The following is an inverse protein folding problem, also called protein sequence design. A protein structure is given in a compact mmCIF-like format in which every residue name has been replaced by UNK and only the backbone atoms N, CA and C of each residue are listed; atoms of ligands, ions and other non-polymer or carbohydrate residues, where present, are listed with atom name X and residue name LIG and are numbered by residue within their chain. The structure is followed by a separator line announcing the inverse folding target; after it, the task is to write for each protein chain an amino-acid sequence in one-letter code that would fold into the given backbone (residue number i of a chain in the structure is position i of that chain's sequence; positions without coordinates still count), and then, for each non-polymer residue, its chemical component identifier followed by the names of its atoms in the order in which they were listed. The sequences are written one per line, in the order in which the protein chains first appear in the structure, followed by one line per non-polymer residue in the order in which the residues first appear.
data_IF_524519492240
#
_entry.id   IF_524519492240
#
_cell.length_a   1.000
_cell.length_b   1.000
_cell.length_c   1.000
_cell.angle_alpha   90.00
_cell.angle_beta   90.00
_cell.angle_gamma   90.00
#
_symmetry.space_group_name_H-M   'P 1'
#
loop_
_entity.id
_entity.type
_entity.pdbx_description
1 polymer ?
#
# COMPACT_ATOMS: atom_id res chain seq x y z
N UNK A 1 21.30 -45.16 9.86
CA UNK A 1 20.07 -44.90 9.13
C UNK A 1 19.39 -43.35 9.94
N UNK A 2 19.85 -42.44 9.06
CA UNK A 2 19.43 -41.21 9.75
C UNK A 2 17.92 -40.76 9.52
N UNK A 3 17.10 -40.83 11.31
CA UNK A 3 15.80 -39.95 10.67
C UNK A 3 15.69 -38.84 11.25
N UNK A 4 15.46 -37.88 9.77
CA UNK A 4 15.31 -36.90 9.73
C UNK A 4 13.90 -36.41 10.43
N UNK A 5 13.83 -36.25 11.62
CA UNK A 5 12.81 -35.22 12.51
C UNK A 5 12.60 -34.09 12.10
N UNK A 6 11.37 -33.58 11.26
CA UNK A 6 11.28 -32.52 10.75
C UNK A 6 9.86 -31.69 11.83
N UNK A 7 10.78 -31.02 12.64
CA UNK A 7 10.40 -30.19 13.74
C UNK A 7 9.68 -28.90 13.07
N UNK A 8 8.33 -28.76 12.94
CA UNK A 8 7.91 -27.77 12.27
C UNK A 8 8.37 -26.46 13.19
N UNK A 9 9.21 -25.51 12.75
CA UNK A 9 9.83 -24.18 13.07
C UNK A 9 8.74 -23.40 14.34
N UNK A 10 8.27 -23.90 15.29
CA UNK A 10 7.16 -22.81 15.99
C UNK A 10 7.81 -21.62 16.24
N UNK A 11 6.91 -20.64 14.99
CA UNK A 11 7.15 -18.91 15.29
C UNK A 11 7.07 -19.11 16.78
N UNK A 12 7.57 -18.22 17.03
CA UNK A 12 8.28 -17.50 18.99
C UNK A 12 6.89 -16.88 18.74
N UNK A 13 6.08 -17.00 19.95
CA UNK A 13 4.94 -15.88 20.14
C UNK A 13 5.19 -14.51 20.46
N UNK A 14 6.20 -13.98 20.89
CA UNK A 14 6.64 -12.80 21.20
C UNK A 14 6.13 -12.04 20.17
N UNK A 15 6.90 -12.03 18.76
CA UNK A 15 6.50 -11.43 17.73
C UNK A 15 4.88 -10.66 17.20
N UNK A 16 3.93 -11.84 17.58
CA UNK A 16 2.48 -12.13 17.21
C UNK A 16 1.89 -10.46 17.82
N UNK A 17 2.44 -10.16 18.88
CA UNK A 17 1.66 -9.30 19.33
C UNK A 17 2.81 -8.08 19.46
N UNK A 18 3.58 -7.63 18.32
CA UNK A 18 4.53 -6.37 18.63
C UNK A 18 3.56 -5.15 17.56
N UNK A 19 2.48 -5.58 17.16
CA UNK A 19 1.39 -4.28 16.73
C UNK A 19 0.47 -4.27 17.60
N UNK A 20 -0.11 -4.77 18.99
CA UNK A 20 -0.47 -4.83 20.09
C UNK A 20 -0.25 -4.38 21.51
N UNK A 21 1.65 -4.50 21.50
CA UNK A 21 2.41 -4.24 22.13
C UNK A 21 3.11 -3.22 21.89
N UNK A 22 3.35 -2.57 20.73
CA UNK A 22 3.54 -1.18 20.22
C UNK A 22 2.01 -0.08 20.55
N UNK A 23 2.45 1.08 20.93
CA UNK A 23 1.34 2.02 21.67
C UNK A 23 0.15 2.14 19.98
N UNK A 24 0.37 1.58 19.41
CA UNK A 24 -0.80 1.76 18.19
C UNK A 24 -2.07 2.02 18.62
N UNK A 25 -2.67 3.35 17.92
CA UNK A 25 -3.97 3.29 18.31
C UNK A 25 -5.12 2.77 17.52
N UNK A 26 -5.57 1.81 17.83
CA UNK A 26 -6.77 1.26 17.00
C UNK A 26 -7.63 1.72 16.38
N UNK A 27 -8.18 3.18 16.59
CA UNK A 27 -8.79 3.97 15.89
C UNK A 27 -7.75 4.69 14.62
N UNK A 28 -6.43 4.84 14.51
CA UNK A 28 -5.23 5.18 13.84
C UNK A 28 -4.26 4.48 13.80
N UNK A 29 -4.64 3.46 13.12
CA UNK A 29 -3.22 2.34 13.45
C UNK A 29 -1.70 2.56 13.22
N UNK A 30 -1.98 3.35 11.69
CA UNK A 30 -1.15 4.12 10.81
C UNK A 30 0.22 5.39 11.61
N UNK A 31 -0.88 5.84 12.54
CA UNK A 31 -0.49 7.31 12.64
C UNK A 31 1.12 7.98 13.49
N UNK A 32 1.50 6.68 13.31
CA UNK A 32 2.54 6.44 14.13
C UNK A 32 3.83 6.78 13.40
N UNK A 33 3.90 7.74 12.95
CA UNK A 33 5.67 7.80 12.34
C UNK A 33 5.38 9.58 11.60
N UNK A 34 6.26 10.42 12.21
CA UNK A 34 7.34 11.14 10.51
C UNK A 34 7.55 10.02 9.64
N UNK A 35 7.36 10.14 8.37
CA UNK A 35 7.55 9.32 7.44
C UNK A 35 8.71 9.52 6.92
N UNK A 36 9.64 9.04 8.14
CA UNK A 36 11.34 8.54 7.72
C UNK A 36 12.14 9.90 7.15
N UNK A 37 11.46 10.99 6.75
CA UNK A 37 12.02 11.76 5.88
C UNK A 37 11.72 13.15 6.76
N UNK A 38 13.02 14.03 6.80
CA UNK A 38 13.10 14.90 7.94
C UNK A 38 12.37 15.93 7.40
N UNK A 39 11.46 16.74 8.44
CA UNK A 39 10.41 17.97 8.56
C UNK A 39 8.96 17.55 8.15
N UNK A 40 8.61 16.21 7.56
CA UNK A 40 7.45 15.88 7.27
C UNK A 40 6.24 15.48 8.65
N UNK A 41 5.04 16.09 8.06
CA UNK A 41 4.07 15.89 9.35
C UNK A 41 3.56 15.13 9.42
N UNK A 42 3.86 14.65 10.87
CA UNK A 42 2.28 12.95 11.27
C UNK A 42 1.42 13.16 10.55
N UNK A 43 0.98 12.24 9.61
CA UNK A 43 0.15 12.22 8.89
C UNK A 43 -0.07 10.64 8.67
N UNK A 44 -1.34 10.07 8.02
CA UNK A 44 -2.15 8.92 7.51
C UNK A 44 -1.47 8.49 6.20
N UNK A 45 -0.33 7.34 6.40
CA UNK A 45 0.17 6.75 5.46
C UNK A 45 -0.49 5.18 5.03
N UNK A 46 -1.76 5.97 3.38
CA UNK A 46 -2.24 4.25 3.36
C UNK A 46 -1.12 3.31 2.92
N UNK A 47 -0.37 2.71 2.77
CA UNK A 47 0.76 2.15 2.51
C UNK A 47 0.52 1.64 4.29
N UNK A 48 0.74 2.01 5.00
CA UNK A 48 0.88 1.79 6.61
C UNK A 48 -0.53 0.76 6.86
N UNK A 49 -1.85 1.55 6.59
CA UNK A 49 -2.92 0.74 7.00
C UNK A 49 -2.95 -0.44 6.08
N UNK A 50 -2.62 -0.65 4.48
CA UNK A 50 -2.57 -2.24 3.99
C UNK A 50 -1.37 -2.56 4.91
N UNK A 51 -0.59 -2.45 5.19
CA UNK A 51 0.30 -3.41 5.78
C UNK A 51 -0.03 -3.95 7.46
N UNK A 52 -1.29 -2.95 8.20
CA UNK A 52 -1.68 -3.53 9.22
C UNK A 52 -3.13 -4.24 8.72
N UNK A 53 -3.99 -3.93 7.77
CA UNK A 53 -4.91 -4.63 7.23
C UNK A 53 -3.77 -6.24 6.95
N UNK A 54 -3.12 -6.46 6.52
CA UNK A 54 -2.69 -7.74 5.59
C UNK A 54 -1.86 -8.56 7.02
N UNK A 55 -1.49 -7.61 8.48
CA UNK A 55 -0.83 -8.39 9.36
C UNK A 55 -1.76 -9.28 9.98
N UNK A 56 -2.73 -8.46 10.43
CA UNK A 56 -4.32 -9.32 11.16
C UNK A 56 -4.93 -10.16 10.50
N UNK A 57 -4.96 -9.85 8.78
CA UNK A 57 -5.99 -10.90 7.89
C UNK A 57 -4.74 -12.24 8.39
N UNK A 58 -3.28 -11.62 7.85
CA UNK A 58 -2.50 -13.09 8.67
C UNK A 58 -2.38 -13.54 10.15
N UNK A 59 -2.99 -12.77 10.65
CA UNK A 59 -3.08 -13.49 12.13
C UNK A 59 -4.41 -14.37 12.19
N UNK A 60 -5.41 -13.67 11.50
CA UNK A 60 -6.43 -14.21 11.23
C UNK A 60 -6.86 -15.66 10.63
N UNK A 61 -5.94 -15.69 9.34
CA UNK A 61 -5.85 -16.92 8.76
C UNK A 61 -4.67 -18.01 9.82
N UNK A 62 -3.83 -17.08 10.19
CA UNK A 62 -3.18 -18.67 11.22
C UNK A 62 -4.04 -18.65 12.76
N UNK A 63 -5.11 -18.73 12.81
CA UNK A 63 -6.31 -18.66 13.83
C UNK A 63 -5.40 -18.16 15.30
N UNK A 64 -4.58 -16.85 15.05
CA UNK A 64 -3.78 -16.01 15.83
C UNK A 64 -4.65 -14.97 16.54
N UNK A 65 -5.61 -14.48 16.26
CA UNK A 65 -6.55 -13.97 16.34
C UNK A 65 -7.68 -14.43 17.85
N UNK A 66 -8.03 -13.41 18.51
CA UNK A 66 -9.20 -13.92 19.50
C UNK A 66 -10.60 -14.06 18.86
N UNK A 67 -10.94 -14.75 19.12
CA UNK A 67 -12.56 -14.99 18.67
C UNK A 67 -12.99 -13.78 19.38
N UNK A 68 -13.63 -12.87 17.31
CA UNK A 68 -14.23 -11.79 17.79
C UNK A 68 -13.44 -10.67 17.50
N UNK A 69 -12.28 -10.90 17.90
CA UNK A 69 -11.23 -9.67 17.12
C UNK A 69 -11.16 -9.07 16.41
N UNK A 70 -11.53 -8.52 15.19
CA UNK A 70 -11.63 -8.13 13.80
C UNK A 70 -11.57 -6.79 13.87
N UNK A 71 -11.34 -5.79 15.16
CA UNK A 71 -11.48 -4.30 15.27
C UNK A 71 -10.21 -3.71 14.41
N UNK A 72 -9.10 -3.70 14.22
CA UNK A 72 -7.85 -3.63 13.26
C UNK A 72 -8.05 -3.87 11.68
N UNK A 73 -8.45 -4.81 11.52
CA UNK A 73 -9.00 -5.47 10.04
C UNK A 73 -9.86 -4.54 10.00
N UNK A 74 -11.24 -4.27 10.47
CA UNK A 74 -12.32 -3.63 10.36
C UNK A 74 -12.02 -2.12 10.37
N UNK A 75 -11.26 -1.35 10.94
CA UNK A 75 -10.36 0.02 11.32
C UNK A 75 -9.76 0.40 9.93
N UNK A 76 -8.69 -0.07 9.83
CA UNK A 76 -7.85 -0.74 8.39
C UNK A 76 -8.30 -0.48 7.38
N UNK A 77 -9.02 -1.52 6.78
CA UNK A 77 -9.89 -1.47 5.64
C UNK A 77 -11.14 -0.66 5.30
N UNK A 78 -11.75 -0.05 6.36
CA UNK A 78 -12.92 0.97 6.06
C UNK A 78 -11.87 2.50 5.70
N UNK A 79 -10.83 2.54 6.10
CA UNK A 79 -10.13 3.56 6.59
C UNK A 79 -9.69 3.97 5.19
N UNK A 80 -8.91 2.65 3.95
CA UNK A 80 -8.66 2.79 2.98
C UNK A 80 -9.87 2.81 1.93
N UNK A 81 -11.11 2.42 2.14
CA UNK A 81 -12.02 2.45 1.02
C UNK A 81 -12.60 3.85 1.28
N UNK A 82 -12.68 4.37 2.62
CA UNK A 82 -13.13 5.95 2.61
C UNK A 82 -12.12 6.96 2.25
N UNK A 83 -11.12 6.68 1.69
CA UNK A 83 -9.64 7.90 1.35
C UNK A 83 -9.39 7.07 0.31
N UNK A 84 -9.94 6.31 -0.61
CA UNK A 84 -9.97 6.10 -1.50
C UNK A 84 -9.60 7.10 -3.21
N UNK A 85 -9.38 8.32 -2.90
CA UNK A 85 -9.49 9.65 -4.16
C UNK A 85 -9.64 10.91 -3.09
N UNK A 86 -8.69 10.67 -2.43
CA UNK A 86 -7.87 11.79 -1.59
C UNK A 86 -8.35 13.04 -1.89
N UNK A 87 -7.27 13.38 -3.35
CA UNK A 87 -7.01 14.87 -3.75
C UNK A 87 -8.48 15.37 -5.05
N UNK A 88 -9.78 14.06 -5.03
CA UNK A 88 -11.10 14.03 -5.36
C UNK A 88 -10.58 14.96 -6.70
N UNK A 89 -9.72 13.84 -7.49
CA UNK A 89 -9.83 14.04 -9.15
C UNK A 89 -10.70 13.03 -9.57
N UNK A 90 -11.39 12.40 -8.84
CA UNK A 90 -12.43 11.07 -9.62
C UNK A 90 -11.77 9.90 -9.41
N UNK A 91 -10.50 9.76 -10.09
CA UNK A 91 -9.94 8.52 -10.20
C UNK A 91 -9.39 7.91 -8.58
N UNK A 92 -9.28 6.74 -8.37
CA UNK A 92 -9.63 6.00 -7.65
C UNK A 92 -8.13 5.51 -7.22
N UNK A 93 -7.33 5.79 -5.93
CA UNK A 93 -6.05 5.46 -5.40
C UNK A 93 -6.00 5.67 -4.54
N UNK A 94 -4.07 5.64 -4.13
CA UNK A 94 -3.87 5.84 -2.90
C UNK A 94 -2.51 6.40 -3.04
N UNK A 95 -1.96 7.75 -2.52
CA UNK A 95 -0.93 8.36 -2.63
C UNK A 95 -0.26 9.03 -1.56
N UNK A 96 0.77 9.81 -1.26
CA UNK A 96 1.37 9.91 -0.42
C UNK A 96 0.55 11.61 0.51
N UNK A 97 0.44 11.96 1.63
CA UNK A 97 -0.19 12.70 2.55
C UNK A 97 0.48 14.57 2.15
N UNK A 98 1.48 14.36 1.25
CA UNK A 98 2.59 15.43 0.92
C UNK A 98 2.99 15.41 -0.61
N UNK A 99 3.22 16.83 -0.58
CA UNK A 99 3.51 16.71 -2.24
C UNK A 99 4.86 15.89 -2.28
N UNK A 100 5.75 15.09 -3.49
CA UNK A 100 6.79 14.23 -3.69
C UNK A 100 7.71 14.85 -5.16
N UNK A 101 8.58 15.00 -4.99
CA UNK A 101 9.49 14.60 -6.54
C UNK A 101 9.92 13.70 -6.21
N UNK A 102 9.24 12.50 -7.33
CA UNK A 102 10.16 10.77 -7.13
C UNK A 102 11.65 11.06 -7.92
N UNK A 103 11.73 11.95 -8.95
CA UNK A 103 12.73 11.96 -9.99
C UNK A 103 14.02 12.82 -9.56
N UNK A 104 13.36 13.54 -8.55
CA UNK A 104 14.89 14.48 -8.05
C UNK A 104 14.97 15.79 -9.23
N UNK A 105 14.02 15.93 -10.41
CA UNK A 105 14.28 16.74 -11.32
C UNK A 105 13.40 17.92 -10.84
N UNK A 106 12.91 17.94 -9.73
CA UNK A 106 12.43 19.51 -9.88
C UNK A 106 11.06 19.30 -10.31
N UNK A 107 10.09 19.04 -10.65
CA UNK A 107 9.05 18.49 -10.90
C UNK A 107 8.35 18.20 -9.61
N UNK A 108 7.40 18.24 -8.80
CA UNK A 108 6.66 17.83 -7.53
C UNK A 108 5.04 17.62 -8.03
N UNK A 109 4.91 15.83 -7.53
CA UNK A 109 3.57 15.69 -7.57
C UNK A 109 2.76 15.86 -6.36
N UNK A 110 1.69 16.67 -7.12
CA UNK A 110 0.79 16.87 -5.58
C UNK A 110 0.54 16.13 -4.32
N UNK A 111 0.24 16.47 -3.08
CA UNK A 111 -0.40 15.88 -2.17
C UNK A 111 -1.35 14.74 -2.76
N UNK A 112 -1.17 13.79 -2.06
CA UNK A 112 -2.46 12.64 -2.36
C UNK A 112 -2.46 12.13 -4.09
N UNK A 113 -1.80 12.53 -4.90
CA UNK A 113 -1.22 11.97 -6.05
C UNK A 113 -1.15 10.20 -5.89
N UNK A 114 -1.87 9.84 -7.07
CA UNK A 114 -1.61 8.10 -6.77
C UNK A 114 -0.80 7.72 -7.21
N UNK A 115 0.02 6.54 -6.37
CA UNK A 115 1.30 5.95 -7.14
C UNK A 115 1.07 4.41 -6.88
N UNK A 116 1.78 3.81 -8.20
CA UNK A 116 1.23 2.54 -8.62
C UNK A 116 1.74 1.62 -7.82
N UNK A 117 2.85 1.61 -6.75
CA UNK A 117 3.36 0.72 -5.90
C UNK A 117 2.05 0.95 -4.40
N UNK A 118 2.23 1.84 -3.94
CA UNK A 118 1.26 2.21 -3.01
C UNK A 118 -0.46 1.88 -3.50
N UNK A 119 -1.18 2.14 -4.68
CA UNK A 119 -1.99 1.55 -5.05
C UNK A 119 -2.22 -0.10 -5.37
N UNK A 120 -1.36 -0.67 -5.63
CA UNK A 120 -1.12 -1.97 -5.53
C UNK A 120 -1.31 -2.83 -4.34
N UNK A 121 -0.15 -2.07 -3.39
CA UNK A 121 0.25 -2.74 -1.71
C UNK A 121 -1.58 -2.67 -1.38
N UNK A 122 -2.33 -1.79 -1.71
CA UNK A 122 -3.49 -1.45 -1.40
C UNK A 122 -4.74 -2.52 -1.72
N UNK A 123 -4.60 -2.14 -2.74
CA UNK A 123 -5.57 -3.11 -3.62
C UNK A 123 -4.91 -4.74 -3.18
N UNK A 124 -3.83 -5.33 -3.19
CA UNK A 124 -3.97 -6.35 -2.52
C UNK A 124 -4.36 -6.71 -1.14
N UNK A 125 -4.20 -5.94 -0.49
CA UNK A 125 -4.61 -6.25 1.11
C UNK A 125 -6.18 -6.16 1.02
N UNK A 126 -6.53 -5.38 0.36
CA UNK A 126 -8.16 -5.55 -0.06
C UNK A 126 -8.84 -6.65 -0.53
N UNK A 127 -8.51 -6.76 -1.39
CA UNK A 127 -8.71 -8.40 -1.83
C UNK A 127 -8.64 -9.36 -0.79
N UNK A 128 -7.28 -9.39 -0.01
CA UNK A 128 -7.21 -10.43 0.56
C UNK A 128 -7.99 -10.49 1.92
N UNK A 129 -8.64 -9.02 2.16
CA UNK A 129 -9.41 -8.56 3.23
C UNK A 129 -11.09 -9.58 2.32
N UNK A 130 -11.26 -9.06 1.62
CA UNK A 130 -12.48 -9.82 1.05
C UNK A 130 -12.67 -11.23 0.74
N UNK A 131 -11.47 -11.89 0.68
CA UNK A 131 -11.17 -13.32 0.68
C UNK A 131 -11.23 -14.21 1.62
N UNK A 132 -10.67 -13.60 3.18
CA UNK A 132 -10.27 -14.13 4.26
C UNK A 132 -11.40 -13.94 5.65
N UNK A 133 -12.44 -12.73 5.31
CA UNK A 133 -13.28 -12.16 6.15
C UNK A 133 -14.39 -11.98 5.75
N UNK A 134 -15.65 -13.11 6.20
CA UNK A 134 -17.29 -12.92 6.22
C UNK A 134 -17.65 -11.72 5.87
N UNK A 135 -16.86 -11.01 6.65
CA UNK A 135 -18.06 -9.71 7.64
C UNK A 135 -17.17 -8.44 6.70
N UNK A 136 -16.03 -8.65 5.70
CA UNK A 136 -15.68 -7.82 4.87
C UNK A 136 -16.68 -7.33 3.32
N UNK A 137 -17.25 -6.11 3.64
CA UNK A 137 -18.06 -5.24 2.47
C UNK A 137 -17.51 -5.88 1.09
N UNK A 138 -17.49 -7.20 0.87
CA UNK A 138 -16.97 -7.92 -0.90
C UNK A 138 -17.34 -6.78 -1.83
N UNK A 139 -18.62 -6.76 -1.90
CA UNK A 139 -18.90 -5.39 -3.45
C UNK A 139 -18.01 -4.15 -3.43
N UNK A 140 -18.10 -3.85 -2.16
CA UNK A 140 -17.49 -2.53 -2.45
C UNK A 140 -15.89 -2.39 -2.18
N UNK A 141 -15.65 -3.47 -1.57
CA UNK A 141 -14.36 -3.67 -2.18
C UNK A 141 -13.62 -3.72 -3.87
N UNK A 142 -14.59 -4.81 -4.12
CA UNK A 142 -14.03 -5.76 -5.77
C UNK A 142 -14.52 -3.98 -6.74
N UNK A 143 -15.73 -2.99 -6.12
CA UNK A 143 -16.00 -2.05 -7.05
C UNK A 143 -15.29 -0.66 -6.79
N UNK A 144 -14.23 -0.88 -5.50
CA UNK A 144 -13.35 0.08 -5.48
C UNK A 144 -11.67 -0.41 -6.29
N UNK A 145 -11.65 -1.72 -6.19
CA UNK A 145 -10.32 -2.48 -6.85
C UNK A 145 -10.15 -2.18 -8.46
N UNK A 146 -11.95 -2.59 -8.88
CA UNK A 146 -11.78 -2.27 -10.19
C UNK A 146 -11.76 -1.26 -10.67
N UNK A 147 -12.27 0.55 -9.97
CA UNK A 147 -11.83 1.41 -9.91
C UNK A 147 -10.38 2.10 -10.09
N UNK A 148 -9.82 1.64 -9.09
CA UNK A 148 -8.29 1.51 -8.87
C UNK A 148 -7.52 0.86 -10.10
N UNK A 149 -7.96 0.31 -11.06
CA UNK A 149 -7.52 -0.50 -11.77
C UNK A 149 -7.44 -0.24 -13.06
N UNK A 150 -9.21 0.99 -13.37
CA UNK A 150 -9.21 0.80 -14.60
C UNK A 150 -8.30 1.96 -15.02
N UNK A 151 -7.72 2.76 -14.44
CA UNK A 151 -6.48 3.44 -15.50
C UNK A 151 -5.95 3.00 -15.78
N UNK A 152 -5.13 2.28 -15.25
CA UNK A 152 -4.02 1.28 -15.86
C UNK A 152 -4.32 0.26 -17.18
N UNK A 153 -5.48 0.05 -17.15
CA UNK A 153 -6.12 -0.36 -18.40
C UNK A 153 -5.93 -0.49 -19.68
N UNK A 154 -6.54 1.55 -20.25
CA UNK A 154 -6.47 2.12 -20.98
C UNK A 154 -5.02 2.37 -21.89
N UNK A 155 -3.84 1.93 -21.20
CA UNK A 155 -2.54 2.40 -21.19
C UNK A 155 -2.52 3.93 -20.93
N UNK A 156 -3.31 4.90 -20.51
CA UNK A 156 -2.68 6.48 -20.47
C UNK A 156 -1.83 6.36 -19.56
N UNK A 157 -1.66 5.69 -18.53
CA UNK A 157 -0.82 5.65 -17.29
C UNK A 157 0.47 4.77 -17.59
N UNK A 158 0.78 4.70 -19.17
CA UNK A 158 1.74 3.85 -19.65
C UNK A 158 2.98 4.91 -19.35
N UNK A 159 4.09 4.03 -18.91
CA UNK A 159 5.70 4.50 -19.05
C UNK A 159 6.00 4.30 -20.85
N UNK A 160 7.38 5.40 -21.45
CA UNK A 160 7.65 5.16 -22.57
C UNK A 160 7.78 3.33 -23.21
N UNK A 161 8.29 2.81 -22.32
CA UNK A 161 8.11 1.11 -22.22
C UNK A 161 7.04 0.51 -22.18
N UNK A 162 6.29 0.95 -21.54
CA UNK A 162 4.77 0.30 -21.93
C UNK A 162 4.90 -0.47 -20.62
N UNK A 163 5.70 -0.06 -19.12
CA UNK A 163 5.13 -0.44 -17.73
C UNK A 163 4.19 0.52 -17.26
N UNK A 164 3.25 -0.27 -15.93
CA UNK A 164 3.00 1.21 -15.32
C UNK A 164 3.99 2.22 -15.15
N UNK A 165 3.33 3.28 -15.44
CA UNK A 165 4.14 4.64 -14.18
C UNK A 165 4.09 4.83 -13.32
N UNK A 166 5.19 5.49 -12.85
CA UNK A 166 5.42 5.61 -10.73
C UNK A 166 4.16 5.88 -10.58
N UNK A 167 3.81 7.31 -10.79
CA UNK A 167 2.46 7.76 -10.31
C UNK A 167 1.52 7.90 -11.67
N UNK A 168 0.55 8.36 -11.07
CA UNK A 168 -0.86 8.88 -12.17
C UNK A 168 -0.46 10.64 -12.35
N UNK A 169 0.40 11.12 -12.53
CA UNK A 169 0.60 12.26 -12.65
C UNK A 169 1.75 12.67 -14.19
N UNK A 170 1.25 13.49 -14.24
CA UNK A 170 1.53 13.55 -16.07
C UNK A 170 3.22 14.13 -16.30
N UNK A 171 3.67 13.73 -15.09
CA UNK A 171 4.84 14.46 -15.19
C UNK A 171 5.74 13.42 -14.89
N UNK A 172 5.28 12.15 -14.48
CA UNK A 172 5.92 10.81 -14.39
C UNK A 172 6.12 9.93 -15.30
N UNK A 173 5.12 10.15 -16.97
CA UNK A 173 5.02 9.69 -17.38
C UNK A 173 6.18 9.27 -18.24
N UNK A 174 6.83 10.30 -17.98
CA UNK A 174 8.13 10.10 -18.99
C UNK A 174 9.34 9.31 -18.70
N UNK A 175 8.99 8.45 -17.81
CA UNK A 175 10.40 7.92 -17.00
C UNK A 175 9.82 5.94 -16.85
N UNK A 176 10.68 5.72 -17.44
CA UNK A 176 10.44 4.02 -16.85
C UNK A 176 11.04 3.35 -15.44
N UNK A 177 10.12 3.19 -14.79
CA UNK A 177 10.36 2.95 -12.96
C UNK A 177 10.05 1.51 -13.26
N UNK A 178 11.52 0.61 -13.41
CA UNK A 178 11.35 -1.05 -12.78
C UNK A 178 11.89 -0.92 -11.62
N UNK A 179 11.86 -1.57 -11.02
CA UNK A 179 11.62 -1.91 -9.74
C UNK A 179 13.57 -2.44 -9.04
N UNK A 180 14.14 -1.51 -8.91
CA UNK A 180 15.71 -1.39 -8.79
C UNK A 180 16.85 -2.37 -8.34
N UNK A 181 18.01 -2.50 -7.77
CA UNK A 181 19.09 -1.71 -8.51
C UNK A 181 20.39 -2.01 -8.23
N UNK A 182 22.01 -1.60 -9.08
CA UNK A 182 22.81 -1.20 -7.46
C UNK A 182 23.76 0.41 -7.96
N UNK A 183 23.98 0.89 -7.10
CA UNK A 183 24.82 1.87 -7.06
C UNK A 183 24.17 3.44 -7.30
N UNK A 184 24.47 4.69 -6.55
CA UNK A 184 24.00 5.87 -6.60
C UNK A 184 25.03 6.81 -8.20
N UNK A 185 24.53 7.84 -8.50
CA UNK A 185 23.14 8.15 -8.05
C UNK A 185 22.10 8.73 -9.71
N UNK A 186 20.90 8.72 -9.11
CA UNK A 186 19.91 9.62 -10.08
C UNK A 186 20.19 9.58 -11.45
N UNK A 187 20.00 8.31 -12.36
CA UNK A 187 18.75 8.83 -13.60
C UNK A 187 17.73 7.26 -13.48
N UNK A 188 16.69 7.60 -13.48
CA UNK A 188 15.71 7.03 -14.11
C UNK A 188 15.67 7.76 -15.46
N UNK A 189 15.91 7.19 -16.92
CA UNK A 189 16.21 7.35 -18.00
C UNK A 189 15.03 8.15 -18.58
N UNK A 190 14.64 9.13 -18.61
CA UNK A 190 13.55 10.16 -19.40
C UNK A 190 13.67 9.52 -20.81
N UNK A 191 12.75 9.07 -21.10
CA UNK A 191 12.89 8.51 -22.59
C UNK A 191 12.85 9.62 -23.77
N UNK A 192 13.51 10.03 -24.45
CA UNK A 192 12.92 11.31 -25.14
C UNK A 192 11.59 10.84 -26.12
N UNK A 193 10.23 11.60 -25.58
CA UNK A 193 9.27 11.12 -26.91
C UNK A 193 9.69 12.21 -28.25
N UNK A 194 10.00 11.41 -29.42
CA UNK A 194 10.71 12.10 -30.66
C UNK A 194 9.43 11.60 -31.14
#
# INVERSE_FOLDING_TARGET
MAGLDRTAARLRPDGADLLRSARTDPRLPSRQGASGLPRQPVADIPKSYAMVLAAELNRLRAGALPEGDRALIRTAGQWLLDHCDEDGDGIVGWGLPFAWDAYGDGTTNPADTEYTITTGIVVNALLDWADSDFAAPQERIVATVASALAPYLDGRFASPSGLFAYSLDANDLRYDCPTRPPTWPGRCSASAIT
#
